data_IF_384931847665
#
_entry.id   IF_384931847665
#
_cell.length_a   1.000
_cell.length_b   1.000
_cell.length_c   1.000
_cell.angle_alpha   90.00
_cell.angle_beta   90.00
_cell.angle_gamma   90.00
#
_symmetry.space_group_name_H-M   'P 1'
#
loop_
_entity.id
_entity.type
_entity.pdbx_description
1 polymer ?
#
# COMPACT_ATOMS: atom_id res chain seq x y z
N UNK A 1 -18.60 23.48 -4.17
CA UNK A 1 -17.79 23.83 -4.96
C UNK A 1 -16.22 23.16 -4.37
N UNK A 2 -15.31 22.74 -5.65
CA UNK A 2 -14.18 21.63 -5.16
C UNK A 2 -13.60 22.74 -4.73
N UNK A 3 -12.86 22.35 -3.59
CA UNK A 3 -12.16 22.80 -2.56
C UNK A 3 -10.92 22.20 -2.39
N UNK A 4 -9.30 23.15 -1.57
CA UNK A 4 -8.26 22.24 -1.64
C UNK A 4 -8.12 20.69 -0.96
N UNK A 5 -7.56 19.94 -1.16
CA UNK A 5 -7.29 18.66 -1.36
C UNK A 5 -8.11 17.67 -1.62
N UNK A 6 -9.24 18.31 -2.26
CA UNK A 6 -10.72 17.04 -2.87
C UNK A 6 -10.21 16.23 -3.28
N UNK A 7 -11.11 14.58 -3.56
CA UNK A 7 -10.93 13.59 -4.18
C UNK A 7 -11.69 13.82 -5.52
N UNK A 8 -10.81 13.71 -6.66
CA UNK A 8 -11.43 13.47 -7.59
C UNK A 8 -11.29 11.82 -7.72
N UNK A 9 -12.74 11.44 -8.57
CA UNK A 9 -12.89 10.18 -9.08
C UNK A 9 -12.72 10.15 -10.60
N UNK A 10 -11.43 8.80 -10.93
CA UNK A 10 -11.38 9.26 -12.37
C UNK A 10 -12.08 8.25 -13.30
N UNK A 11 -12.95 8.47 -14.12
CA UNK A 11 -13.84 7.71 -15.03
C UNK A 11 -13.47 6.97 -16.09
N UNK A 12 -13.00 6.14 -16.77
CA UNK A 12 -12.25 5.72 -18.01
C UNK A 12 -13.12 5.08 -18.67
N UNK A 13 -14.96 5.44 -19.27
CA UNK A 13 -15.17 4.70 -19.70
C UNK A 13 -15.42 4.81 -21.04
N UNK A 14 -16.09 3.13 -21.40
CA UNK A 14 -16.04 2.97 -23.27
C UNK A 14 -17.36 3.69 -23.48
N UNK A 15 -18.81 3.97 -22.95
CA UNK A 15 -19.79 5.24 -23.50
C UNK A 15 -20.29 5.92 -22.38
N UNK A 16 -20.91 6.52 -22.66
CA UNK A 16 -21.59 7.38 -21.60
C UNK A 16 -22.16 7.13 -20.83
N UNK A 17 -23.03 6.43 -21.15
CA UNK A 17 -23.96 5.00 -20.34
C UNK A 17 -22.93 4.65 -19.34
N UNK A 18 -21.92 4.34 -18.88
CA UNK A 18 -20.99 3.91 -18.03
C UNK A 18 -20.93 5.37 -17.47
N UNK A 19 -20.61 6.62 -17.95
CA UNK A 19 -19.82 7.12 -17.21
C UNK A 19 -21.69 7.98 -16.10
N UNK A 20 -22.75 7.99 -16.67
CA UNK A 20 -23.93 8.26 -15.92
C UNK A 20 -24.23 7.33 -14.52
N UNK A 21 -23.66 5.57 -14.78
CA UNK A 21 -23.83 5.09 -13.94
C UNK A 21 -22.89 4.56 -13.12
N UNK A 22 -21.65 5.19 -13.38
CA UNK A 22 -20.60 5.30 -12.24
C UNK A 22 -21.10 5.72 -10.37
N UNK A 23 -20.54 4.63 -10.05
CA UNK A 23 -20.57 5.33 -8.18
C UNK A 23 -19.48 6.17 -8.30
N UNK A 24 -20.10 7.10 -7.60
CA UNK A 24 -19.24 8.65 -7.58
C UNK A 24 -19.76 8.79 -5.51
N UNK A 25 -19.86 8.01 -5.11
CA UNK A 25 -19.95 7.91 -3.56
C UNK A 25 -18.90 8.72 -2.88
N UNK A 26 -18.84 9.83 -2.10
CA UNK A 26 -17.89 10.40 -1.69
C UNK A 26 -16.79 10.91 -2.00
N UNK A 27 -16.81 11.11 -3.77
CA UNK A 27 -16.27 12.05 -4.58
C UNK A 27 -16.17 13.84 -4.24
N UNK A 28 -15.40 14.48 -4.33
CA UNK A 28 -15.53 15.87 -4.52
C UNK A 28 -16.43 16.23 -6.00
N UNK A 29 -15.27 16.16 -7.02
CA UNK A 29 -15.54 16.30 -8.28
C UNK A 29 -15.11 14.66 -8.88
N UNK A 30 -16.02 14.68 -10.53
CA UNK A 30 -15.47 13.50 -11.48
C UNK A 30 -14.27 14.18 -11.84
N UNK A 31 -13.45 13.11 -12.63
CA UNK A 31 -12.56 12.92 -13.91
C UNK A 31 -13.55 12.44 -15.09
N UNK A 32 -13.70 12.93 -16.17
CA UNK A 32 -14.46 11.73 -17.00
C UNK A 32 -13.56 11.74 -18.41
N UNK A 33 -12.75 11.06 -17.91
CA UNK A 33 -11.48 10.67 -19.41
C UNK A 33 -12.34 10.46 -20.49
N UNK A 34 -12.66 11.56 -21.42
CA UNK A 34 -13.50 11.38 -22.76
C UNK A 34 -12.46 10.76 -23.83
N UNK A 35 -11.34 10.74 -23.59
CA UNK A 35 -10.16 10.04 -24.57
C UNK A 35 -10.52 8.22 -24.66
N UNK A 36 -11.14 7.69 -23.55
CA UNK A 36 -11.26 6.16 -23.36
C UNK A 36 -12.57 5.87 -24.22
N UNK A 37 -13.50 6.54 -24.59
CA UNK A 37 -15.02 6.70 -25.24
C UNK A 37 -14.51 6.20 -26.58
N UNK A 38 -15.28 5.05 -26.82
CA UNK A 38 -15.35 4.41 -28.31
C UNK A 38 -15.14 5.58 -29.55
N UNK A 39 -16.04 6.93 -29.29
CA UNK A 39 -16.34 8.08 -29.87
C UNK A 39 -16.28 9.45 -29.07
N UNK A 40 -14.95 9.84 -28.52
CA UNK A 40 -14.94 11.16 -28.34
C UNK A 40 -15.80 12.29 -28.76
N UNK A 41 -16.35 12.20 -29.80
CA UNK A 41 -17.33 13.15 -30.38
C UNK A 41 -18.32 12.79 -30.35
N UNK A 42 -18.99 11.99 -29.49
CA UNK A 42 -20.46 12.09 -29.06
C UNK A 42 -20.84 12.34 -27.92
N UNK A 43 -19.47 13.12 -26.71
CA UNK A 43 -19.68 13.83 -25.78
C UNK A 43 -19.69 14.92 -25.59
N UNK A 44 -20.14 16.02 -27.31
CA UNK A 44 -20.37 17.08 -26.96
C UNK A 44 -21.73 17.62 -26.79
N UNK A 45 -22.43 16.88 -26.87
CA UNK A 45 -23.79 17.25 -26.90
C UNK A 45 -24.30 17.03 -25.37
N UNK A 46 -23.16 16.18 -24.27
CA UNK A 46 -23.69 15.88 -23.02
C UNK A 46 -23.51 16.52 -21.73
N UNK A 47 -25.27 16.78 -21.58
CA UNK A 47 -25.08 17.88 -20.04
C UNK A 47 -24.11 17.11 -18.98
N UNK A 48 -23.25 17.86 -18.96
CA UNK A 48 -22.09 17.28 -17.87
C UNK A 48 -22.50 17.20 -16.23
N UNK A 49 -23.77 18.95 -16.20
CA UNK A 49 -24.39 18.85 -15.11
C UNK A 49 -25.56 18.40 -14.69
N UNK A 50 -25.40 17.07 -15.33
CA UNK A 50 -26.42 15.95 -14.65
C UNK A 50 -26.27 14.67 -13.82
N UNK A 51 -24.06 15.29 -13.69
CA UNK A 51 -23.97 14.47 -12.46
C UNK A 51 -23.80 15.27 -11.33
N UNK A 52 -24.18 14.24 -10.06
CA UNK A 52 -23.83 14.94 -8.45
C UNK A 52 -22.81 15.55 -8.37
N UNK A 53 -21.75 15.66 -8.90
CA UNK A 53 -20.41 16.26 -8.58
C UNK A 53 -19.93 16.99 -9.69
N UNK A 54 -19.12 18.39 -9.91
CA UNK A 54 -18.56 18.93 -10.62
C UNK A 54 -17.72 18.23 -11.35
N UNK A 55 -17.85 18.36 -12.85
CA UNK A 55 -17.08 17.49 -13.53
C UNK A 55 -15.63 18.16 -14.51
N UNK A 56 -14.61 17.22 -14.01
CA UNK A 56 -13.53 17.58 -14.98
C UNK A 56 -13.44 16.68 -15.94
N UNK A 57 -13.37 17.54 -17.67
CA UNK A 57 -13.53 16.74 -18.71
C UNK A 57 -11.83 16.90 -19.40
N UNK A 58 -11.08 15.63 -19.60
CA UNK A 58 -10.05 14.90 -19.96
C UNK A 58 -9.94 15.00 -21.68
N UNK A 59 -9.19 14.91 -22.20
CA UNK A 59 -9.16 14.40 -23.51
C UNK A 59 -7.80 14.64 -24.00
N UNK A 60 -7.58 13.47 -24.23
CA UNK A 60 -5.79 13.13 -24.29
C UNK A 60 -5.37 12.39 -25.28
N UNK A 61 -4.65 12.92 -26.13
CA UNK A 61 -4.00 12.31 -27.39
C UNK A 61 -2.66 11.52 -26.66
N UNK A 62 -2.35 10.32 -27.67
CA UNK A 62 -1.77 9.35 -27.18
C UNK A 62 -0.01 10.17 -26.78
N UNK A 63 0.69 10.85 -27.39
CA UNK A 63 1.84 11.22 -26.93
C UNK A 63 2.12 11.50 -25.61
N UNK A 64 0.79 12.55 -25.16
CA UNK A 64 0.56 12.72 -23.62
C UNK A 64 0.17 11.41 -22.63
N UNK A 65 -0.17 10.25 -23.06
CA UNK A 65 -0.26 9.33 -22.10
C UNK A 65 -1.91 8.33 -22.23
N UNK A 66 -2.89 9.30 -23.22
CA UNK A 66 -4.01 9.25 -23.63
C UNK A 66 -4.31 8.26 -24.74
N UNK A 67 -5.72 8.05 -25.25
CA UNK A 67 -5.98 7.22 -26.44
C UNK A 67 -6.67 7.82 -27.20
N UNK A 68 -6.83 9.30 -27.64
CA UNK A 68 -7.22 10.33 -28.16
C UNK A 68 -6.15 10.00 -29.78
N UNK A 69 -6.91 10.28 -30.74
CA UNK A 69 -6.59 9.94 -31.83
C UNK A 69 -6.79 11.26 -32.79
N UNK A 70 -6.57 12.93 -33.05
CA UNK A 70 -6.32 13.73 -33.45
C UNK A 70 -5.42 14.81 -33.19
N UNK A 71 -6.05 15.78 -33.16
CA UNK A 71 -5.15 17.38 -32.79
C UNK A 71 -5.47 17.42 -32.09
N UNK A 72 -4.37 18.51 -31.23
CA UNK A 72 -4.45 19.11 -30.30
C UNK A 72 -5.85 20.22 -30.50
N UNK A 73 -5.76 20.68 -31.80
CA UNK A 73 -7.13 21.87 -31.65
C UNK A 73 -8.17 21.12 -31.72
N UNK A 74 -8.48 19.78 -31.92
CA UNK A 74 -9.74 18.59 -32.08
C UNK A 74 -9.85 18.08 -30.49
N UNK A 75 -8.50 18.09 -29.61
CA UNK A 75 -8.62 18.11 -28.13
C UNK A 75 -9.37 19.23 -27.38
N UNK A 76 -8.88 20.11 -27.54
CA UNK A 76 -9.19 21.30 -26.95
C UNK A 76 -10.52 21.67 -27.85
N UNK A 77 -11.48 21.97 -29.05
CA UNK A 77 -12.86 21.99 -29.19
C UNK A 77 -13.83 20.88 -28.69
N UNK A 78 -13.30 19.82 -28.14
CA UNK A 78 -14.01 18.58 -27.57
C UNK A 78 -14.10 19.06 -25.99
N UNK A 79 -13.13 19.72 -25.33
CA UNK A 79 -13.32 20.31 -23.97
C UNK A 79 -13.77 21.33 -23.85
N UNK A 80 -13.80 22.30 -24.88
CA UNK A 80 -14.74 23.36 -25.00
C UNK A 80 -16.51 23.24 -25.02
N UNK A 81 -16.85 22.13 -25.79
CA UNK A 81 -18.13 21.78 -26.04
C UNK A 81 -18.45 20.87 -24.49
N UNK A 82 -17.51 20.59 -23.45
CA UNK A 82 -17.99 19.94 -22.49
C UNK A 82 -17.94 20.96 -21.58
N UNK A 83 -17.28 22.19 -21.63
CA UNK A 83 -17.41 23.97 -20.63
C UNK A 83 -19.07 24.34 -21.24
N UNK A 84 -19.41 24.45 -22.68
CA UNK A 84 -20.54 24.61 -22.99
C UNK A 84 -21.85 23.94 -22.19
N UNK A 85 -21.74 22.78 -22.09
CA UNK A 85 -22.72 21.56 -21.72
C UNK A 85 -22.31 21.30 -19.74
N UNK A 86 -21.73 21.75 -18.92
CA UNK A 86 -21.80 21.92 -17.78
C UNK A 86 -20.54 21.55 -16.98
N UNK A 87 -19.40 21.42 -18.14
CA UNK A 87 -18.50 21.07 -17.35
C UNK A 87 -17.67 21.86 -16.75
N UNK A 88 -17.04 22.05 -15.23
CA UNK A 88 -16.59 23.07 -14.34
C UNK A 88 -15.18 23.36 -14.69
N UNK A 89 -14.27 22.11 -14.97
CA UNK A 89 -12.66 22.35 -14.92
C UNK A 89 -12.47 21.36 -15.90
N UNK A 90 -11.66 21.53 -16.98
CA UNK A 90 -10.79 21.19 -18.15
C UNK A 90 -9.34 20.55 -17.87
N UNK A 91 -8.79 19.80 -18.19
CA UNK A 91 -7.80 19.54 -18.05
C UNK A 91 -7.03 19.18 -19.48
N UNK A 92 -5.85 20.52 -19.80
CA UNK A 92 -4.81 20.70 -20.77
C UNK A 92 -3.38 20.33 -20.53
N UNK A 93 -3.08 19.65 -22.02
CA UNK A 93 -1.46 19.45 -21.23
C UNK A 93 -0.97 21.10 -21.15
N UNK A 94 -0.03 21.54 -20.23
CA UNK A 94 0.66 23.09 -19.96
C UNK A 94 0.95 23.70 -20.83
N UNK A 95 1.56 22.78 -22.03
CA UNK A 95 2.16 23.48 -23.46
C UNK A 95 1.10 24.00 -23.85
N UNK A 96 -0.19 23.75 -24.03
CA UNK A 96 -1.21 24.19 -24.89
C UNK A 96 -2.09 24.24 -23.96
N UNK A 97 -2.51 24.89 -23.01
CA UNK A 97 -2.82 25.26 -21.72
C UNK A 97 -3.48 26.62 -22.22
N UNK A 98 -4.73 26.56 -22.17
CA UNK A 98 -5.01 28.29 -22.74
C UNK A 98 -6.32 28.64 -21.65
N UNK A 99 -7.01 30.09 -21.49
CA UNK A 99 -8.34 30.28 -20.73
C UNK A 99 -8.81 30.04 -21.59
N UNK A 100 -10.68 29.51 -21.12
CA UNK A 100 -11.74 28.70 -21.26
C UNK A 100 -12.69 29.37 -20.51
N UNK A 101 -13.65 30.30 -20.83
CA UNK A 101 -14.87 31.41 -20.60
C UNK A 101 -15.52 30.03 -19.87
N UNK A 102 -15.90 30.58 -18.51
CA UNK A 102 -16.96 29.05 -18.14
C UNK A 102 -16.55 27.95 -16.96
N UNK A 103 -15.10 27.84 -17.67
CA UNK A 103 -14.39 26.73 -16.46
C UNK A 103 -13.08 26.97 -15.63
N UNK A 104 -12.39 26.27 -14.82
CA UNK A 104 -11.48 26.41 -14.25
C UNK A 104 -10.52 25.22 -14.82
N UNK A 105 -9.28 25.87 -16.01
CA UNK A 105 -8.40 25.15 -16.38
C UNK A 105 -7.26 24.52 -15.68
N UNK A 106 -7.22 23.43 -15.42
CA UNK A 106 -5.85 22.37 -15.35
C UNK A 106 -4.54 22.43 -16.03
N UNK A 107 -3.81 22.68 -16.11
CA UNK A 107 -2.37 22.79 -17.09
C UNK A 107 -1.38 21.77 -16.36
N UNK A 108 -1.56 20.11 -17.59
CA UNK A 108 -0.70 19.59 -16.82
C UNK A 108 0.68 18.97 -17.40
N UNK A 109 1.32 18.55 -16.26
CA UNK A 109 2.66 17.86 -17.32
C UNK A 109 2.67 16.88 -16.31
N UNK A 110 2.86 15.32 -17.44
CA UNK A 110 2.98 14.42 -17.41
C UNK A 110 4.12 13.61 -17.72
N UNK A 111 4.95 12.88 -17.01
CA UNK A 111 6.23 12.13 -17.33
C UNK A 111 6.28 11.12 -16.84
N UNK A 112 6.25 9.77 -17.62
CA UNK A 112 6.10 8.32 -17.40
C UNK A 112 7.37 7.30 -17.37
N UNK A 113 8.33 8.05 -17.52
CA UNK A 113 9.58 7.51 -17.22
C UNK A 113 10.07 8.19 -15.92
N UNK A 114 9.84 8.98 -15.08
CA UNK A 114 10.64 9.74 -14.21
C UNK A 114 10.14 10.87 -13.52
N UNK A 115 10.55 10.59 -12.43
CA UNK A 115 10.10 12.30 -12.14
C UNK A 115 11.61 13.00 -11.86
N UNK A 116 11.76 13.95 -12.65
CA UNK A 116 12.47 15.00 -13.14
C UNK A 116 13.73 15.59 -12.12
N UNK A 117 14.89 15.95 -12.12
CA UNK A 117 15.47 16.62 -10.93
C UNK A 117 15.50 17.58 -10.80
N UNK A 118 14.90 18.31 -11.82
CA UNK A 118 14.38 19.54 -12.13
C UNK A 118 12.89 20.11 -11.97
N UNK A 119 12.48 19.41 -10.76
CA UNK A 119 10.76 18.97 -11.09
C UNK A 119 10.17 20.79 -10.41
N UNK A 120 11.10 20.96 -9.47
CA UNK A 120 10.49 22.85 -9.31
C UNK A 120 10.72 23.43 -10.51
N UNK A 121 11.38 23.78 -11.68
CA UNK A 121 11.66 24.62 -12.65
C UNK A 121 10.53 24.19 -13.41
N UNK A 122 10.20 22.55 -13.46
CA UNK A 122 8.85 22.18 -14.46
C UNK A 122 7.85 22.71 -14.02
N UNK A 123 7.15 22.78 -12.44
CA UNK A 123 5.94 23.03 -12.13
C UNK A 123 6.07 25.00 -12.35
N UNK A 124 7.20 25.27 -12.01
CA UNK A 124 7.31 27.11 -12.25
C UNK A 124 7.17 27.21 -13.90
N UNK A 125 7.50 26.74 -14.96
CA UNK A 125 6.94 26.49 -16.21
C UNK A 125 5.25 26.44 -16.19
N UNK A 126 4.35 25.75 -15.49
CA UNK A 126 3.44 25.24 -15.46
C UNK A 126 2.59 26.73 -15.14
N UNK A 127 3.25 26.52 -13.50
CA UNK A 127 2.92 27.83 -13.11
C UNK A 127 2.49 29.22 -14.05
N UNK A 128 4.16 29.77 -14.45
CA UNK A 128 3.54 30.95 -15.55
C UNK A 128 2.63 30.58 -16.93
N UNK A 129 2.35 29.42 -17.22
CA UNK A 129 1.42 29.50 -18.00
C UNK A 129 -0.36 30.28 -17.85
N UNK A 130 -1.34 30.01 -18.66
CA UNK A 130 -2.20 30.79 -18.49
C UNK A 130 -3.49 29.83 -18.11
N UNK A 131 -2.89 28.42 -17.33
CA UNK A 131 -4.10 27.98 -17.19
C UNK A 131 -4.21 28.57 -15.11
N UNK A 132 -5.36 28.22 -14.81
CA UNK A 132 -5.74 28.26 -13.25
C UNK A 132 -5.34 27.77 -12.34
N UNK A 133 -4.90 26.20 -12.56
CA UNK A 133 -4.17 25.23 -11.69
C UNK A 133 -2.87 24.40 -12.29
N UNK A 134 -2.13 24.48 -11.59
CA UNK A 134 -0.85 23.52 -12.12
C UNK A 134 -0.91 22.47 -11.84
N UNK A 135 -0.62 21.29 -12.68
CA UNK A 135 -0.25 19.65 -12.36
C UNK A 135 0.95 19.24 -12.77
N UNK A 136 1.21 18.71 -11.83
CA UNK A 136 2.54 17.35 -12.12
C UNK A 136 2.36 16.46 -11.57
N UNK A 137 2.34 14.77 -12.94
CA UNK A 137 2.20 13.80 -12.72
C UNK A 137 3.62 13.38 -13.49
N UNK A 138 4.16 12.20 -12.15
CA UNK A 138 5.36 11.69 -12.85
C UNK A 138 5.64 10.39 -11.81
N UNK A 139 5.78 9.45 -12.75
CA UNK A 139 6.55 8.27 -12.28
C UNK A 139 7.51 7.96 -11.36
N UNK A 140 7.37 7.33 -10.15
CA UNK A 140 8.57 7.70 -8.87
C UNK A 140 9.01 6.25 -9.20
N UNK A 141 10.57 6.32 -9.12
CA UNK A 141 11.43 5.39 -9.10
C UNK A 141 11.91 4.95 -7.94
N UNK A 142 12.47 5.90 -6.90
CA UNK A 142 12.56 5.86 -6.11
C UNK A 142 12.09 6.52 -4.76
N UNK A 143 12.37 6.43 -3.70
CA UNK A 143 12.07 7.05 -2.28
C UNK A 143 12.24 8.66 -2.31
N UNK A 144 13.86 8.98 -3.26
CA UNK A 144 14.05 10.38 -3.18
C UNK A 144 13.21 10.84 -4.03
N UNK A 145 12.61 10.48 -5.25
CA UNK A 145 11.54 11.13 -6.11
C UNK A 145 9.85 11.61 -5.50
N UNK A 146 9.61 10.85 -4.41
CA UNK A 146 8.32 10.78 -3.10
C UNK A 146 8.98 12.13 -2.56
N UNK A 147 10.08 12.47 -2.25
CA UNK A 147 10.78 13.51 -1.01
C UNK A 147 10.87 14.82 -2.13
N UNK A 148 10.93 14.78 -3.54
CA UNK A 148 10.90 15.77 -4.45
C UNK A 148 9.85 16.08 -4.27
N UNK A 149 9.21 15.28 -5.16
CA UNK A 149 7.58 15.73 -5.50
C UNK A 149 6.75 16.01 -4.02
N UNK A 150 6.75 15.85 -3.02
CA UNK A 150 6.03 15.97 -1.47
C UNK A 150 6.51 17.60 -1.23
N UNK A 151 8.19 17.39 -1.28
CA UNK A 151 8.58 19.06 -0.86
C UNK A 151 7.90 19.96 -2.07
N UNK A 152 7.57 19.80 -2.92
CA UNK A 152 6.67 20.74 -3.60
C UNK A 152 5.83 21.61 -3.00
N UNK A 153 4.85 20.59 -2.23
CA UNK A 153 3.73 20.88 -1.58
C UNK A 153 3.86 21.84 -0.07
N UNK A 154 5.23 22.19 0.34
CA UNK A 154 5.77 22.67 1.17
C UNK A 154 6.20 24.19 0.79
N UNK A 155 6.11 24.55 0.09
CA UNK A 155 6.26 26.02 -1.01
C UNK A 155 4.89 26.53 -1.29
N UNK A 156 5.38 28.04 -1.41
CA UNK A 156 4.09 28.19 -1.94
C UNK A 156 4.32 29.10 -3.10
N UNK A 157 3.30 28.68 -4.38
CA UNK A 157 3.20 28.79 -5.59
C UNK A 157 2.17 29.68 -6.01
N UNK A 158 2.40 30.63 -7.37
CA UNK A 158 1.03 31.59 -7.46
C UNK A 158 -0.01 30.77 -7.67
N UNK A 159 -0.17 30.04 -7.56
CA UNK A 159 -1.90 29.37 -8.08
C UNK A 159 -1.62 27.85 -7.57
N UNK A 160 -2.85 27.69 -7.09
CA UNK A 160 -3.21 26.41 -6.61
C UNK A 160 -1.98 24.77 -7.79
N UNK A 161 -1.67 24.04 -6.89
CA UNK A 161 -0.78 22.98 -7.44
C UNK A 161 -1.57 21.13 -7.51
N UNK A 162 -1.37 20.84 -8.25
CA UNK A 162 -1.73 19.34 -8.15
C UNK A 162 -0.64 18.28 -8.57
N UNK A 163 -0.26 17.33 -7.06
CA UNK A 163 1.19 17.05 -7.59
C UNK A 163 0.67 15.38 -6.98
N UNK A 164 1.21 14.75 -8.18
CA UNK A 164 1.07 13.40 -7.62
C UNK A 164 2.14 12.09 -8.52
N UNK A 165 2.46 11.07 -8.07
CA UNK A 165 3.45 9.97 -8.06
C UNK A 165 2.63 9.38 -8.81
N UNK A 166 3.07 8.51 -9.74
CA UNK A 166 2.67 7.24 -10.77
C UNK A 166 3.40 6.15 -10.29
N UNK A 167 2.96 4.98 -10.23
CA UNK A 167 3.47 3.60 -9.42
C UNK A 167 3.31 3.68 -8.32
N UNK A 168 3.60 2.12 -7.90
CA UNK A 168 3.01 1.72 -6.69
C UNK A 168 4.14 2.50 -5.31
N UNK A 169 5.42 3.06 -5.82
CA UNK A 169 5.90 3.66 -4.92
C UNK A 169 5.49 5.41 -4.68
N UNK A 170 4.80 6.21 -6.05
CA UNK A 170 4.11 6.71 -5.50
C UNK A 170 2.95 7.07 -5.15
N UNK A 171 2.17 6.16 -4.52
CA UNK A 171 0.92 5.98 -4.03
C UNK A 171 0.86 6.59 -2.70
N UNK A 172 2.11 6.78 -2.07
CA UNK A 172 2.15 8.00 -0.66
C UNK A 172 1.35 9.28 -1.06
N UNK A 173 1.89 9.84 -2.25
CA UNK A 173 1.52 11.35 -2.50
C UNK A 173 -0.15 10.97 -2.74
N UNK A 174 -0.07 10.87 -3.37
CA UNK A 174 -2.02 10.31 -3.30
C UNK A 174 -2.66 10.69 -2.63
N UNK A 175 -2.40 9.54 -0.92
CA UNK A 175 -2.85 9.84 0.47
C UNK A 175 -2.13 11.17 0.92
N UNK A 176 -0.92 11.62 1.36
CA UNK A 176 -0.76 12.37 2.00
C UNK A 176 -0.56 13.96 1.14
N UNK A 177 -0.82 13.95 0.07
CA UNK A 177 -0.32 15.60 -1.04
C UNK A 177 -1.39 16.18 -0.48
N UNK A 178 -2.95 15.61 -0.63
CA UNK A 178 -3.70 16.31 0.20
C UNK A 178 -3.88 17.12 1.11
N UNK A 179 -3.24 16.58 2.30
CA UNK A 179 -2.85 16.91 3.47
C UNK A 179 -2.12 18.16 3.78
N UNK A 180 -0.97 17.87 2.53
CA UNK A 180 0.29 18.89 2.41
C UNK A 180 -0.12 19.57 1.68
N UNK A 181 -0.99 19.95 1.02
CA UNK A 181 -1.44 21.41 0.14
C UNK A 181 -1.63 20.90 -1.35
N UNK A 182 -1.95 19.73 -1.76
CA UNK A 182 -2.22 19.12 -2.87
C UNK A 182 -3.83 19.52 -3.16
N UNK A 183 -3.80 20.42 -4.39
CA UNK A 183 -5.27 21.21 -4.73
C UNK A 183 -6.14 19.80 -4.92
N UNK A 184 -5.82 18.73 -5.17
CA UNK A 184 -6.83 17.96 -5.36
C UNK A 184 -5.99 16.33 -5.20
N UNK A 185 -6.43 14.91 -5.16
CA UNK A 185 -5.74 13.66 -5.32
C UNK A 185 -6.45 13.25 -6.30
N UNK A 186 -6.16 12.08 -7.46
CA UNK A 186 -7.42 11.10 -8.25
C UNK A 186 -6.97 9.70 -7.60
N UNK A 187 -8.29 9.42 -7.55
CA UNK A 187 -8.86 7.84 -7.16
C UNK A 187 -9.22 7.43 -8.45
N UNK A 188 -9.33 6.07 -8.97
CA UNK A 188 -9.90 4.85 -9.93
C UNK A 188 -11.27 4.88 -9.14
N UNK A 189 -12.68 4.37 -9.84
CA UNK A 189 -13.59 3.99 -9.80
C UNK A 189 -13.28 2.34 -9.40
N UNK A 190 -13.63 1.77 -10.96
CA UNK A 190 -13.11 0.32 -11.25
C UNK A 190 -11.56 0.48 -11.94
N UNK A 191 -11.77 0.72 -13.01
CA UNK A 191 -10.04 1.00 -13.40
C UNK A 191 -9.53 1.71 -13.70
N UNK A 192 -7.94 1.37 -13.13
CA UNK A 192 -6.84 2.43 -13.33
C UNK A 192 -6.89 3.59 -14.31
N UNK A 193 -7.18 4.39 -14.50
CA UNK A 193 -6.89 5.84 -14.94
C UNK A 193 -4.78 5.89 -15.66
N UNK A 194 -4.43 5.65 -14.47
CA UNK A 194 -3.24 6.05 -14.47
C UNK A 194 -2.30 4.47 -13.58
N UNK A 195 -0.94 4.62 -13.63
CA UNK A 195 -0.30 3.53 -12.61
C UNK A 195 -0.07 3.82 -11.46
N UNK A 196 -0.59 2.94 -10.34
CA UNK A 196 -0.62 3.10 -9.40
C UNK A 196 -1.57 3.88 -8.74
N UNK A 197 -2.43 4.07 -9.00
CA UNK A 197 -3.74 4.96 -8.78
C UNK A 197 -4.15 3.84 -7.69
N UNK A 198 -4.66 4.39 -6.82
CA UNK A 198 -5.33 3.29 -5.81
C UNK A 198 -7.26 3.86 -5.77
N UNK A 199 -8.24 3.09 -5.61
CA UNK A 199 -9.64 2.89 -5.82
C UNK A 199 -10.19 4.35 -4.99
N UNK A 200 -11.29 4.48 -5.02
CA UNK A 200 -11.65 5.38 -4.57
C UNK A 200 -12.56 5.23 -3.00
N UNK A 201 -13.06 3.61 -2.97
CA UNK A 201 -13.09 2.77 -1.91
C UNK A 201 -11.61 2.91 -1.04
N UNK A 202 -10.26 1.77 -1.41
CA UNK A 202 -9.12 2.01 -0.61
C UNK A 202 -8.73 3.80 -0.25
N UNK A 203 -8.93 4.75 -0.67
CA UNK A 203 -8.62 5.80 0.20
C UNK A 203 -9.54 6.32 0.87
N UNK A 204 -11.17 6.00 0.65
CA UNK A 204 -12.42 6.68 1.75
C UNK A 204 -11.91 5.39 2.86
N UNK A 205 -11.65 4.39 3.11
CA UNK A 205 -12.10 3.27 3.53
C UNK A 205 -10.71 2.62 4.58
N UNK A 206 -9.75 2.30 3.38
CA UNK A 206 -8.58 1.80 4.32
C UNK A 206 -7.96 2.87 4.45
N UNK A 207 -7.09 3.72 3.61
CA UNK A 207 -6.15 4.76 3.64
C UNK A 207 -6.93 6.13 4.89
N UNK A 208 -8.29 6.13 5.17
CA UNK A 208 -9.10 7.13 5.51
C UNK A 208 -8.63 8.60 5.32
N UNK A 209 -8.18 8.75 4.27
CA UNK A 209 -7.66 9.93 3.76
C UNK A 209 -7.62 11.41 3.74
N UNK A 210 -9.18 11.20 4.31
CA UNK A 210 -9.74 12.79 4.88
C UNK A 210 -9.29 12.72 6.32
N UNK A 211 -8.99 12.10 6.98
CA UNK A 211 -8.26 12.19 8.41
C UNK A 211 -7.10 12.23 8.45
N UNK A 212 -6.57 12.32 7.22
CA UNK A 212 -4.70 12.35 6.95
C UNK A 212 -4.33 13.73 7.46
N UNK A 213 -3.52 14.55 8.28
CA UNK A 213 -3.48 15.98 8.05
C UNK A 213 -1.59 16.11 8.20
N UNK A 214 -1.27 17.25 8.28
CA UNK A 214 -0.07 17.14 8.37
C UNK A 214 0.90 17.06 9.56
N UNK A 215 0.41 16.59 10.78
CA UNK A 215 0.41 16.46 11.97
C UNK A 215 0.45 14.78 11.85
N UNK A 216 -0.24 13.99 10.62
CA UNK A 216 -0.49 12.45 11.05
C UNK A 216 0.88 11.53 10.86
N UNK A 217 1.29 11.06 11.83
CA UNK A 217 2.60 10.38 11.86
C UNK A 217 1.88 9.01 11.16
N UNK A 218 3.22 8.90 9.82
CA UNK A 218 3.24 7.93 9.03
C UNK A 218 4.13 6.46 9.43
N UNK A 219 3.00 5.61 9.08
CA UNK A 219 3.62 4.45 9.55
C UNK A 219 3.24 3.55 8.20
N UNK A 220 4.23 2.18 8.11
CA UNK A 220 3.96 1.15 6.99
C UNK A 220 4.47 0.12 6.65
N UNK A 221 4.66 -0.54 5.78
CA UNK A 221 5.05 -1.88 5.25
C UNK A 221 6.28 -1.82 3.91
N UNK A 222 7.72 -2.26 4.87
CA UNK A 222 8.55 -2.10 3.84
C UNK A 222 8.81 -3.21 3.16
N UNK A 223 9.12 -3.70 2.09
CA UNK A 223 9.27 -5.11 1.40
C UNK A 223 9.44 -4.92 0.10
N UNK A 224 9.88 -5.62 -0.96
CA UNK A 224 9.26 -6.48 -1.94
C UNK A 224 9.11 -7.59 -2.88
N UNK A 225 7.66 -7.72 -3.32
CA UNK A 225 6.87 -6.89 -3.45
C UNK A 225 6.20 -6.14 -2.12
N UNK A 226 5.51 -5.34 -2.13
CA UNK A 226 3.91 -5.46 -0.92
C UNK A 226 2.98 -4.93 -1.17
N UNK A 227 2.24 -4.94 -2.49
CA UNK A 227 1.33 -4.97 -3.00
C UNK A 227 0.37 -5.80 -2.38
N UNK A 228 0.60 -6.80 -1.77
CA UNK A 228 -0.99 -8.07 -1.82
C UNK A 228 -0.70 -7.78 0.15
N UNK A 229 -0.32 -6.93 0.96
CA UNK A 229 -0.48 -6.78 1.82
C UNK A 229 -1.42 -6.53 2.86
N UNK A 230 -2.03 -6.70 3.51
CA UNK A 230 -3.05 -6.58 4.46
C UNK A 230 -3.09 -5.83 5.61
N UNK A 231 -1.75 -5.56 5.72
CA UNK A 231 -1.66 -4.72 7.21
C UNK A 231 -2.57 -3.09 7.19
N UNK A 232 -2.11 -2.44 6.01
CA UNK A 232 -2.69 -1.25 5.97
C UNK A 232 -4.25 -1.46 5.99
N UNK A 233 -5.26 -2.12 6.39
CA UNK A 233 -6.33 -2.68 6.65
C UNK A 233 -6.66 -2.77 8.11
N UNK A 234 -5.64 -3.63 8.56
CA UNK A 234 -5.96 -3.79 10.03
C UNK A 234 -5.42 -2.83 10.75
N UNK A 235 -3.98 -2.13 10.26
CA UNK A 235 -3.78 -1.06 11.33
C UNK A 235 -4.57 0.45 11.30
N UNK A 236 -5.07 0.73 10.19
CA UNK A 236 -5.69 1.72 9.94
C UNK A 236 -7.13 1.75 10.21
N UNK A 237 -7.38 0.46 10.60
CA UNK A 237 -9.13 -0.06 11.42
C UNK A 237 -8.12 0.32 13.18
N UNK A 238 -7.50 0.04 13.58
CA UNK A 238 -6.91 0.28 14.76
C UNK A 238 -6.48 1.46 15.32
N UNK A 239 -6.17 2.56 14.38
CA UNK A 239 -5.56 3.53 14.38
C UNK A 239 -7.31 4.46 14.70
N UNK A 240 -8.04 4.51 13.42
CA UNK A 240 -9.53 4.79 14.02
C UNK A 240 -10.16 4.33 14.94
N UNK A 241 -9.77 3.11 15.57
CA UNK A 241 -10.96 2.93 16.53
C UNK A 241 -10.26 3.64 18.06
N UNK A 242 -9.16 3.86 18.32
CA UNK A 242 -8.56 4.33 19.55
C UNK A 242 -8.43 5.96 18.67
N UNK A 243 -8.78 6.35 18.10
CA UNK A 243 -8.64 7.99 17.40
C UNK A 243 -7.46 8.62 17.79
N UNK A 244 -6.35 7.40 16.94
CA UNK A 244 -5.09 7.77 17.19
C UNK A 244 -4.71 8.84 15.53
N UNK A 245 -3.66 9.74 15.64
CA UNK A 245 -3.08 10.57 14.46
C UNK A 245 -2.31 9.81 13.51
N UNK A 246 -2.39 8.60 13.01
CA UNK A 246 -1.77 7.90 12.11
C UNK A 246 -2.19 7.33 11.14
N UNK A 247 -1.59 7.18 10.23
CA UNK A 247 -1.53 6.51 8.71
C UNK A 247 -0.84 5.33 8.66
N UNK A 248 -1.00 3.96 8.40
CA UNK A 248 -0.59 2.83 7.64
C UNK A 248 -0.72 2.90 6.15
N UNK A 249 0.76 2.78 5.37
CA UNK A 249 1.20 2.99 4.23
C UNK A 249 1.74 1.61 3.77
N UNK A 250 2.03 1.71 2.10
CA UNK A 250 2.70 0.97 1.70
C UNK A 250 3.96 1.41 1.45
N UNK A 251 4.87 0.97 1.36
CA UNK A 251 6.38 1.15 1.26
C UNK A 251 7.27 0.46 -0.06
N UNK A 252 6.80 0.11 -0.97
CA UNK A 252 7.58 -0.72 -2.16
C UNK A 252 9.09 -0.35 -1.81
N UNK A 253 9.97 -1.20 -0.98
CA UNK A 253 11.79 -0.69 -1.24
C UNK A 253 12.27 -1.75 -2.02
N UNK A 254 12.99 -1.25 -2.59
CA UNK A 254 13.74 -2.46 -3.45
C UNK A 254 15.07 -1.88 -2.72
N UNK A 255 15.35 -0.69 -2.65
CA UNK A 255 16.18 -0.37 -2.33
C UNK A 255 16.59 0.55 -0.52
N UNK A 256 16.96 -0.06 0.27
CA UNK A 256 17.23 0.35 1.47
C UNK A 256 17.24 1.76 2.18
N UNK A 257 18.76 1.88 1.42
CA UNK A 257 19.60 3.02 1.84
C UNK A 257 18.79 4.50 1.25
N UNK A 258 17.93 4.15 0.24
CA UNK A 258 17.35 5.57 -0.37
C UNK A 258 15.96 5.63 0.65
N UNK A 259 15.44 4.49 0.73
CA UNK A 259 14.14 4.46 1.87
C UNK A 259 14.94 5.02 3.41
N UNK A 260 15.96 4.82 3.66
CA UNK A 260 16.40 5.22 5.29
C UNK A 260 16.55 6.55 5.22
N UNK A 261 17.42 7.36 4.13
CA UNK A 261 17.83 8.37 3.38
C UNK A 261 16.85 9.79 3.44
N UNK A 262 15.13 9.07 3.24
CA UNK A 262 14.33 9.71 2.97
C UNK A 262 12.88 10.10 3.81
N UNK A 263 12.96 9.02 4.96
CA UNK A 263 11.87 8.37 5.39
C UNK A 263 11.53 9.55 6.63
N UNK A 264 12.49 9.64 7.15
CA UNK A 264 12.28 11.04 8.14
C UNK A 264 11.76 12.19 7.36
N UNK A 265 12.01 12.78 6.47
CA UNK A 265 12.13 13.91 6.03
C UNK A 265 10.68 13.95 5.13
N UNK A 266 9.88 12.41 5.03
CA UNK A 266 8.60 12.42 4.46
C UNK A 266 7.48 12.10 5.51
N UNK A 267 7.97 12.26 6.54
CA UNK A 267 7.12 11.86 7.82
C UNK A 267 6.84 10.77 8.48
N UNK A 268 7.72 9.83 8.14
CA UNK A 268 7.90 8.16 8.24
C UNK A 268 8.66 8.07 9.22
N UNK A 269 7.82 7.53 10.57
CA UNK A 269 8.34 7.40 12.06
C UNK A 269 8.57 5.71 12.24
N UNK A 270 7.42 5.01 11.91
CA UNK A 270 7.75 3.52 12.00
C UNK A 270 7.63 2.71 10.81
N UNK A 271 8.09 1.41 10.92
CA UNK A 271 7.26 0.56 9.75
C UNK A 271 7.64 -1.13 9.86
N UNK A 272 6.82 -2.08 9.91
CA UNK A 272 6.62 -2.79 9.36
C UNK A 272 7.75 -3.82 8.25
N UNK A 273 8.82 -4.89 8.64
CA UNK A 273 9.70 -5.27 7.46
C UNK A 273 9.51 -6.68 7.40
N UNK A 274 8.95 -6.74 6.27
CA UNK A 274 8.61 -8.07 5.57
C UNK A 274 9.67 -8.37 4.06
N UNK A 275 9.37 -9.66 3.73
CA UNK A 275 10.60 -10.32 2.59
C UNK A 275 10.77 -9.36 1.46
N UNK A 276 12.31 -8.81 0.53
CA UNK A 276 13.26 -9.66 1.77
C UNK A 276 13.99 -9.02 2.58
N UNK A 277 13.92 -8.33 3.73
CA UNK A 277 14.62 -7.04 4.00
C UNK A 277 14.71 -7.51 5.46
N UNK A 278 14.28 -8.32 6.19
CA UNK A 278 14.18 -8.29 7.69
C UNK A 278 15.49 -8.77 8.45
N UNK A 279 16.64 -9.27 7.80
CA UNK A 279 17.72 -9.08 7.81
C UNK A 279 18.89 -7.73 7.17
N UNK A 280 18.60 -7.59 5.89
CA UNK A 280 19.24 -6.31 5.01
C UNK A 280 18.53 -5.22 5.82
N UNK A 281 17.58 -4.59 6.24
CA UNK A 281 17.61 -3.30 7.52
C UNK A 281 18.27 -3.31 8.27
N UNK A 282 18.97 -4.37 8.94
CA UNK A 282 19.71 -4.07 10.69
C UNK A 282 20.81 -3.10 10.90
N UNK A 283 21.97 -3.12 9.29
CA UNK A 283 22.91 -1.96 9.14
C UNK A 283 22.58 -0.76 9.32
N UNK A 284 21.19 -0.04 9.27
CA UNK A 284 20.61 0.80 9.00
C UNK A 284 19.74 1.44 10.17
N UNK A 285 20.05 0.50 11.35
CA UNK A 285 19.43 0.76 12.98
C UNK A 285 20.68 1.22 14.02
N UNK A 286 19.91 2.12 14.56
CA UNK A 286 20.88 2.36 15.56
C UNK A 286 20.87 2.02 16.91
N UNK A 287 19.90 0.98 17.20
CA UNK A 287 19.62 -0.05 18.32
C UNK A 287 18.60 -0.74 17.74
N UNK A 288 19.47 -2.19 18.49
CA UNK A 288 17.87 -3.37 17.90
C UNK A 288 17.78 -4.31 19.33
N UNK A 289 16.74 -4.39 19.82
CA UNK A 289 16.12 -5.41 21.00
C UNK A 289 16.82 -6.25 21.08
N UNK A 290 16.71 -7.41 22.09
CA UNK A 290 17.41 -8.29 22.65
C UNK A 290 16.78 -9.83 21.74
N UNK A 291 15.11 -9.46 22.04
CA UNK A 291 14.48 -10.24 20.60
C UNK A 291 15.06 -10.16 19.31
N UNK A 292 15.08 -9.23 19.04
CA UNK A 292 15.36 -9.14 17.55
C UNK A 292 17.25 -9.62 17.24
N UNK A 293 17.61 -9.46 17.74
CA UNK A 293 19.35 -9.42 18.65
C UNK A 293 19.47 -11.23 18.46
N UNK A 294 18.74 -12.28 19.07
CA UNK A 294 18.86 -13.43 19.53
C UNK A 294 17.80 -13.83 17.96
N UNK A 295 16.86 -13.77 17.22
CA UNK A 295 16.32 -14.04 15.66
C UNK A 295 17.65 -13.83 14.76
N UNK A 296 18.21 -12.75 14.72
CA UNK A 296 19.43 -12.27 13.73
C UNK A 296 18.50 -11.64 12.46
N UNK A 297 17.27 -11.02 12.96
CA UNK A 297 16.11 -10.56 11.96
C UNK A 297 15.07 -9.49 12.76
N UNK A 298 14.57 -8.42 11.85
CA UNK A 298 14.27 -7.27 12.25
C UNK A 298 13.13 -7.36 11.46
N UNK A 299 11.20 -7.30 11.83
CA UNK A 299 10.35 -7.22 11.47
C UNK A 299 9.41 -6.07 11.76
N UNK A 300 10.07 -5.33 12.80
CA UNK A 300 9.26 -3.79 13.19
C UNK A 300 10.36 -3.07 13.35
N UNK A 301 10.43 -1.88 13.09
CA UNK A 301 11.10 -0.56 13.04
C UNK A 301 10.46 0.70 13.53
N UNK A 302 11.00 1.40 14.73
CA UNK A 302 10.32 2.65 14.68
C UNK A 302 11.42 3.46 15.47
N UNK A 303 11.36 4.94 15.36
CA UNK A 303 12.18 6.19 15.41
C UNK A 303 11.97 6.26 16.48
N UNK A 304 13.00 6.59 17.75
CA UNK A 304 12.56 6.76 18.95
C UNK A 304 14.07 7.56 19.63
N UNK A 305 13.94 8.46 19.98
CA UNK A 305 15.34 8.98 20.86
C UNK A 305 16.61 9.36 19.64
N UNK A 306 16.39 10.13 18.41
CA UNK A 306 17.43 10.42 17.11
C UNK A 306 17.58 9.33 16.78
N UNK A 307 17.33 7.67 16.90
CA UNK A 307 17.41 6.56 16.12
C UNK A 307 16.53 5.66 15.75
N UNK A 308 16.75 5.14 14.60
CA UNK A 308 15.85 4.04 14.59
C UNK A 308 16.30 3.01 14.97
N UNK A 309 15.04 1.91 16.09
CA UNK A 309 14.93 0.87 16.88
C UNK A 309 14.41 -0.29 16.21
N UNK A 310 14.69 -1.36 15.70
CA UNK A 310 14.29 -2.48 15.87
C UNK A 310 14.21 -3.52 16.55
N UNK A 311 12.87 -4.00 16.15
CA UNK A 311 12.46 -5.18 17.16
C UNK A 311 11.95 -6.34 16.20
N UNK A 312 11.68 -7.51 16.52
CA UNK A 312 11.08 -8.92 16.55
C UNK A 312 9.73 -9.15 16.93
N UNK A 313 8.67 -9.01 16.68
CA UNK A 313 7.46 -8.95 16.86
C UNK A 313 6.98 -10.37 16.39
N UNK A 314 7.57 -11.45 15.00
CA UNK A 314 7.41 -12.35 14.73
C UNK A 314 7.77 -13.55 15.84
N UNK A 315 8.84 -13.57 16.47
CA UNK A 315 8.99 -14.17 17.98
C UNK A 315 7.58 -14.23 18.74
N UNK A 316 7.24 -12.70 19.63
CA UNK A 316 5.95 -12.89 20.03
C UNK A 316 4.87 -13.69 19.19
N UNK A 317 4.80 -13.04 18.05
CA UNK A 317 3.58 -13.80 17.11
C UNK A 317 3.68 -15.99 17.44
N UNK A 318 4.96 -15.84 17.01
CA UNK A 318 4.81 -17.37 17.36
C UNK A 318 4.93 -18.32 18.95
N UNK A 319 5.07 -17.78 19.61
CA UNK A 319 4.66 -17.84 20.98
C UNK A 319 2.98 -17.44 21.18
N UNK A 320 2.72 -16.74 20.74
CA UNK A 320 1.32 -16.74 21.22
C UNK A 320 0.63 -17.68 20.59
N UNK A 321 0.86 -18.18 18.80
CA UNK A 321 0.16 -18.93 18.24
C UNK A 321 0.32 -20.77 18.84
N UNK A 322 1.60 -20.67 19.68
CA UNK A 322 1.64 -22.13 20.32
C UNK A 322 0.99 -22.45 21.59
N UNK A 323 0.83 -20.74 22.72
CA UNK A 323 0.22 -20.45 23.32
C UNK A 323 -1.23 -20.70 23.33
N UNK A 324 -2.09 -20.18 22.56
CA UNK A 324 -3.17 -20.38 22.34
C UNK A 324 -3.58 -22.21 21.72
N UNK A 325 -2.44 -22.68 20.66
CA UNK A 325 -2.62 -24.28 20.41
C UNK A 325 -2.63 -24.80 21.91
N UNK A 326 -1.99 -24.65 23.37
CA UNK A 326 -1.68 -25.24 24.11
C UNK A 326 -0.40 -26.32 24.29
N UNK A 327 0.48 -25.33 23.39
CA UNK A 327 1.69 -26.68 22.71
C UNK A 327 2.37 -25.52 23.63
N UNK A 328 3.21 -26.30 24.43
CA UNK A 328 4.71 -26.38 25.28
C UNK A 328 6.12 -26.91 24.66
N UNK A 329 6.66 -26.26 23.65
CA UNK A 329 7.42 -26.43 23.46
C UNK A 329 8.69 -27.17 24.73
N UNK A 330 8.90 -26.85 25.34
CA UNK A 330 9.93 -27.15 26.29
C UNK A 330 10.19 -28.82 25.91
N UNK A 331 11.82 -29.06 25.86
CA UNK A 331 12.09 -30.12 26.11
C UNK A 331 11.72 -31.21 24.60
N UNK A 332 11.07 -30.09 23.76
CA UNK A 332 10.32 -30.92 22.39
C UNK A 332 11.52 -30.91 21.34
N UNK A 333 11.07 -31.50 20.56
CA UNK A 333 11.69 -31.94 18.96
C UNK A 333 11.15 -31.24 17.89
N UNK A 334 11.47 -29.67 17.36
CA UNK A 334 10.99 -29.32 16.79
C UNK A 334 11.62 -29.06 14.68
N UNK A 335 11.15 -29.27 13.72
CA UNK A 335 11.34 -29.81 12.64
C UNK A 335 10.65 -28.04 11.89
N UNK A 336 11.91 -27.36 11.34
CA UNK A 336 10.83 -25.95 10.54
C UNK A 336 11.52 -26.08 9.11
N UNK A 337 10.27 -25.79 8.05
CA UNK A 337 10.52 -25.72 6.52
C UNK A 337 11.42 -24.30 6.04
N UNK A 338 12.29 -24.03 5.92
CA UNK A 338 12.28 -22.45 5.20
C UNK A 338 13.57 -22.31 6.52
N UNK A 339 14.82 -21.01 5.89
CA UNK A 339 15.97 -20.58 6.79
C UNK A 339 15.83 -19.12 6.16
N UNK A 340 14.50 -18.60 6.19
CA UNK A 340 14.52 -17.20 5.89
C UNK A 340 13.84 -16.40 7.43
N UNK A 341 13.88 -14.65 7.37
CA UNK A 341 13.68 -14.12 8.93
C UNK A 341 11.96 -14.94 9.43
N UNK A 342 11.57 -15.73 8.67
CA UNK A 342 10.35 -16.70 9.88
C UNK A 342 10.53 -17.48 10.54
N UNK A 343 11.94 -18.18 9.66
CA UNK A 343 12.57 -19.36 10.06
C UNK A 343 13.52 -19.10 11.37
N UNK A 344 13.93 -17.93 11.28
CA UNK A 344 14.78 -17.31 12.40
C UNK A 344 14.07 -17.19 13.62
N UNK A 345 12.72 -16.03 13.04
CA UNK A 345 12.00 -15.79 14.47
C UNK A 345 11.08 -17.48 15.00
N UNK A 346 10.93 -18.00 14.19
CA UNK A 346 10.47 -19.34 15.01
C UNK A 346 12.06 -20.60 16.06
N UNK A 347 12.78 -19.95 15.42
CA UNK A 347 13.91 -20.58 16.33
C UNK A 347 14.28 -20.05 17.30
N UNK A 348 14.60 -18.48 17.46
CA UNK A 348 14.14 -17.51 19.08
C UNK A 348 12.98 -17.98 19.64
N UNK A 349 11.72 -18.34 19.18
CA UNK A 349 10.62 -18.83 20.17
C UNK A 349 10.81 -19.67 20.22
N UNK A 350 11.55 -20.78 19.93
CA UNK A 350 11.73 -22.49 20.81
C UNK A 350 13.08 -22.67 20.69
N UNK A 351 13.47 -21.24 21.79
CA UNK A 351 14.74 -21.68 22.52
C UNK A 351 15.05 -22.72 23.47
N UNK A 352 13.82 -22.92 23.95
CA UNK A 352 13.30 -24.15 25.52
C UNK A 352 13.24 -25.02 24.60
N UNK A 353 13.12 -25.63 23.53
CA UNK A 353 13.00 -26.93 22.78
C UNK A 353 14.29 -27.71 22.78
N UNK A 354 14.39 -29.22 23.18
CA UNK A 354 15.57 -30.17 23.11
C UNK A 354 16.22 -30.05 22.09
N UNK A 355 15.96 -29.62 20.70
CA UNK A 355 16.46 -29.61 19.43
C UNK A 355 15.39 -29.13 18.50
N UNK A 356 16.03 -27.92 17.49
CA UNK A 356 15.41 -27.74 16.47
C UNK A 356 16.13 -28.03 15.08
N UNK A 357 15.58 -28.63 14.16
CA UNK A 357 16.58 -28.27 13.13
C UNK A 357 15.66 -27.86 11.84
N UNK A 358 16.34 -27.15 11.05
CA UNK A 358 15.78 -25.67 10.58
C UNK A 358 16.50 -26.87 9.06
N UNK A 359 15.31 -26.68 8.12
CA UNK A 359 15.60 -27.57 6.92
C UNK A 359 15.26 -26.43 5.47
N UNK A 360 16.38 -26.63 4.73
CA UNK A 360 16.43 -25.26 3.91
C UNK A 360 15.58 -25.99 2.54
N UNK A 361 15.42 -24.25 1.77
CA UNK A 361 14.47 -25.13 0.66
C UNK A 361 14.69 -26.75 0.15
N UNK A 362 16.34 -26.87 -0.19
CA UNK A 362 16.45 -27.98 -0.88
C UNK A 362 16.36 -29.30 -0.14
N UNK A 363 16.15 -29.22 1.26
CA UNK A 363 16.67 -30.38 2.13
C UNK A 363 14.91 -30.86 2.79
N UNK A 364 14.03 -29.95 2.55
CA UNK A 364 12.44 -29.97 2.59
C UNK A 364 11.75 -31.38 1.83
N UNK A 365 12.24 -31.52 0.87
CA UNK A 365 11.76 -33.00 0.53
C UNK A 365 12.01 -33.93 1.36
N UNK A 366 13.11 -33.99 2.26
CA UNK A 366 13.89 -34.77 3.21
C UNK A 366 13.28 -34.85 4.99
N UNK A 367 12.32 -33.84 5.02
CA UNK A 367 11.31 -33.49 6.56
C UNK A 367 10.92 -34.46 6.76
N UNK A 368 9.98 -35.40 5.92
CA UNK A 368 9.60 -37.08 6.65
C UNK A 368 10.37 -37.82 7.18
N UNK A 369 11.74 -37.33 7.34
CA UNK A 369 12.96 -38.27 8.04
C UNK A 369 12.74 -37.79 9.00
N UNK A 370 12.64 -36.42 9.43
CA UNK A 370 12.78 -36.16 11.00
C UNK A 370 11.19 -36.31 11.38
N UNK A 371 11.54 -37.55 12.16
CA UNK A 371 10.19 -37.34 13.59
C UNK A 371 10.53 -36.46 14.21
N UNK A 372 9.37 -35.77 14.49
CA UNK A 372 9.60 -34.73 15.76
C UNK A 372 7.98 -34.23 16.26
N UNK A 373 8.36 -33.77 17.45
CA UNK A 373 6.46 -33.19 18.18
C UNK A 373 6.07 -32.32 17.61
N UNK A 374 7.13 -31.11 16.97
CA UNK A 374 5.95 -29.80 16.06
C UNK A 374 7.16 -29.90 14.69
N UNK A 375 6.62 -29.63 13.82
CA UNK A 375 6.33 -28.86 12.22
C UNK A 375 6.54 -27.53 12.08
N UNK A 376 6.95 -27.23 11.80
CA UNK A 376 6.31 -25.53 11.71
C UNK A 376 7.04 -25.32 10.19
N UNK A 377 5.79 -24.60 9.13
CA UNK A 377 5.95 -24.43 7.89
C UNK A 377 6.30 -22.42 8.19
N UNK A 378 7.57 -22.40 7.57
CA UNK A 378 8.00 -20.98 7.90
C UNK A 378 8.20 -20.51 6.51
N UNK A 379 8.03 -21.28 5.26
CA UNK A 379 8.04 -20.82 3.95
C UNK A 379 6.80 -20.19 3.07
N UNK A 380 6.96 -19.63 2.35
CA UNK A 380 5.69 -19.08 2.04
C UNK A 380 5.03 -20.39 0.74
N UNK A 381 5.12 -21.49 0.98
CA UNK A 381 4.45 -22.07 0.17
C UNK A 381 2.92 -22.23 0.72
N UNK A 382 2.30 -22.74 0.13
CA UNK A 382 0.73 -22.79 0.53
C UNK A 382 0.04 -21.39 0.49
N UNK A 383 0.83 -20.26 0.51
CA UNK A 383 0.01 -18.69 0.16
C UNK A 383 -0.79 -18.26 -1.33
N UNK A 384 -1.57 -17.88 -0.73
CA UNK A 384 -2.38 -17.10 -2.42
C UNK A 384 -1.45 -16.49 -2.91
N UNK A 385 -1.46 -16.86 -4.48
CA UNK A 385 -2.40 -17.63 -4.77
C UNK A 385 -2.41 -19.07 -5.39
N UNK A 386 -1.59 -19.80 -4.65
CA UNK A 386 -0.58 -21.19 -4.82
C UNK A 386 -1.23 -22.37 -3.43
N UNK A 387 -2.42 -21.77 -3.46
CA UNK A 387 -3.23 -22.38 -2.01
C UNK A 387 -3.26 -23.62 -2.01
N UNK A 388 -3.31 -24.47 -3.44
CA UNK A 388 -2.83 -25.62 -3.54
C UNK A 388 -1.95 -26.43 -3.18
N UNK A 389 -0.53 -25.54 -3.05
CA UNK A 389 0.47 -26.39 -2.91
C UNK A 389 0.97 -26.16 -1.49
N UNK A 390 1.36 -27.94 -1.31
CA UNK A 390 2.20 -27.58 0.35
C UNK A 390 3.67 -27.76 0.35
N UNK A 391 4.75 -27.93 1.37
CA UNK A 391 5.29 -27.95 1.16
C UNK A 391 6.07 -29.37 1.79
N UNK A 392 5.36 -29.86 2.24
CA UNK A 392 5.12 -31.21 2.37
C UNK A 392 4.49 -32.05 2.10
N UNK A 393 4.27 -33.41 0.92
CA UNK A 393 3.28 -34.26 0.85
C UNK A 393 3.40 -35.94 1.32
N UNK A 394 1.95 -36.64 1.62
CA UNK A 394 2.30 -37.72 2.12
C UNK A 394 2.58 -37.21 3.86
N UNK A 395 2.74 -38.33 4.69
CA UNK A 395 2.79 -38.55 5.86
C UNK A 395 3.70 -37.82 6.78
N UNK A 396 2.88 -36.88 7.87
CA UNK A 396 3.28 -35.89 8.79
C UNK A 396 3.62 -36.43 9.52
N UNK A 397 5.24 -36.20 9.80
CA UNK A 397 6.25 -36.70 10.92
C UNK A 397 6.42 -35.82 12.30
N UNK A 398 5.11 -35.46 12.38
CA UNK A 398 4.99 -35.02 14.09
C UNK A 398 3.61 -34.92 14.54
N UNK A 399 3.17 -34.12 16.25
CA UNK A 399 2.09 -34.58 16.55
C UNK A 399 0.99 -33.25 16.67
N UNK A 400 2.07 -32.06 16.41
CA UNK A 400 1.84 -30.75 15.58
C UNK A 400 2.49 -29.79 14.80
N UNK A 401 1.41 -29.75 14.01
CA UNK A 401 1.57 -28.56 12.52
C UNK A 401 1.35 -27.54 12.46
N UNK A 402 2.26 -26.61 13.00
CA UNK A 402 2.43 -24.54 12.63
C UNK A 402 2.84 -24.44 11.23
N UNK A 403 1.26 -23.86 10.48
CA UNK A 403 2.05 -23.48 9.25
C UNK A 403 1.94 -21.50 9.48
N UNK A 404 2.69 -21.51 8.92
CA UNK A 404 2.74 -19.50 9.66
C UNK A 404 2.28 -19.00 8.09
N UNK A 405 1.91 -19.72 7.24
CA UNK A 405 0.68 -18.86 6.20
C UNK A 405 -0.50 -18.93 6.87
N UNK A 406 -0.58 -17.13 6.69
CA UNK A 406 -1.84 -16.72 7.12
C UNK A 406 -3.03 -16.79 6.20
N UNK A 407 -2.94 -17.07 5.06
CA UNK A 407 -3.90 -16.34 3.66
C UNK A 407 -3.73 -17.93 3.24
N UNK A 408 -4.23 -18.74 2.84
CA UNK A 408 -5.61 -18.61 3.59
C UNK A 408 -5.12 -19.24 4.87
N UNK A 409 -6.19 -19.16 5.73
CA UNK A 409 -6.44 -19.66 6.91
C UNK A 409 -6.08 -21.20 7.32
N UNK A 410 -6.51 -22.13 6.60
CA UNK A 410 -6.34 -23.23 6.41
C UNK A 410 -5.67 -23.71 5.00
N UNK A 411 -4.31 -24.20 5.42
CA UNK A 411 -3.41 -24.36 3.86
C UNK A 411 -3.94 -25.96 3.54
N UNK A 412 -3.02 -26.19 2.38
CA UNK A 412 -3.07 -27.67 1.76
C UNK A 412 -2.17 -28.48 2.84
N UNK A 413 -1.25 -28.12 3.74
CA UNK A 413 -0.25 -28.21 4.82
C UNK A 413 -1.28 -28.83 6.32
N UNK A 414 -1.99 -27.91 6.07
CA UNK A 414 -2.81 -27.93 7.55
C UNK A 414 -4.03 -28.63 7.24
N UNK A 415 -4.52 -28.80 6.58
CA UNK A 415 -6.00 -29.80 5.80
C UNK A 415 -5.12 -31.47 5.88
N UNK A 416 -3.71 -31.53 5.51
CA UNK A 416 -3.19 -33.14 5.14
C UNK A 416 -3.00 -33.45 6.95
N UNK A 417 -2.35 -32.19 7.85
CA UNK A 417 -2.23 -32.59 9.09
C UNK A 417 -3.57 -33.29 9.41
N UNK A 418 -4.66 -32.40 9.70
CA UNK A 418 -5.72 -32.82 10.36
C UNK A 418 -6.48 -33.85 9.47
N UNK A 419 -6.46 -34.28 8.76
CA UNK A 419 -6.73 -34.93 7.83
C UNK A 419 -6.35 -36.97 8.43
N UNK A 420 -4.93 -36.73 9.55
CA UNK A 420 -4.17 -37.43 9.61
C UNK A 420 -4.18 -37.42 11.00
N UNK A 421 -5.34 -36.93 11.46
CA UNK A 421 -5.28 -36.66 13.00
C UNK A 421 -4.59 -35.90 14.05
N UNK A 422 -3.58 -35.31 13.01
CA UNK A 422 -2.98 -34.25 13.89
C UNK A 422 -2.99 -33.10 14.35
N UNK A 423 -2.60 -32.12 15.45
CA UNK A 423 -2.80 -30.92 16.00
C UNK A 423 -2.23 -29.83 14.89
N UNK A 424 -3.25 -28.88 14.61
CA UNK A 424 -3.14 -27.79 13.76
C UNK A 424 -3.25 -26.61 14.47
N UNK A 425 -1.92 -25.58 13.95
CA UNK A 425 -1.70 -24.26 14.04
C UNK A 425 -1.69 -23.85 13.61
N UNK A 426 -2.49 -22.59 13.27
CA UNK A 426 -2.63 -21.58 11.98
C UNK A 426 -2.02 -20.40 12.39
N UNK A 427 -1.38 -19.96 10.90
CA UNK A 427 -0.31 -18.38 11.04
C UNK A 427 -1.22 -17.40 11.42
N UNK A 428 -2.84 -17.49 11.00
CA UNK A 428 -3.70 -16.47 11.55
C UNK A 428 -3.54 -15.66 12.86
N UNK A 429 -3.35 -16.64 14.24
CA UNK A 429 -3.12 -16.58 15.31
C UNK A 429 -1.27 -15.35 15.72
N UNK A 430 -0.17 -16.29 14.68
CA UNK A 430 0.96 -15.29 15.08
C UNK A 430 0.50 -14.20 14.04
N UNK A 431 -0.26 -14.09 12.63
CA UNK A 431 -0.04 -12.76 12.16
C UNK A 431 -0.95 -11.67 12.91
N UNK A 432 -1.79 -11.64 13.47
CA UNK A 432 -2.65 -11.12 14.49
C UNK A 432 -1.66 -10.40 15.82
N UNK A 433 -0.99 -11.51 16.17
CA UNK A 433 -0.58 -11.45 17.86
C UNK A 433 0.66 -10.34 17.51
N UNK A 434 1.43 -10.96 16.30
CA UNK A 434 2.79 -10.00 15.48
C UNK A 434 2.55 -8.47 15.29
N UNK A 435 1.13 -8.23 14.59
CA UNK A 435 0.60 -6.89 13.96
C UNK A 435 0.23 -6.61 15.24
N UNK A 436 -0.32 -6.57 16.71
CA UNK A 436 -1.09 -6.14 17.78
C UNK A 436 0.41 -5.77 18.61
N UNK A 437 1.61 -6.50 19.10
CA UNK A 437 2.57 -6.25 19.22
C UNK A 437 3.28 -4.74 18.65
N UNK A 438 3.10 -4.65 17.52
CA UNK A 438 3.86 -3.97 16.22
C UNK A 438 2.56 -2.85 16.42
N UNK A 439 1.47 -2.95 16.61
CA UNK A 439 0.85 -1.55 17.10
C UNK A 439 1.28 -1.06 18.21
N UNK A 440 1.34 -1.67 19.66
CA UNK A 440 1.35 -1.32 20.90
C UNK A 440 2.60 -0.30 20.68
N UNK A 441 4.24 -1.07 20.01
CA UNK A 441 5.03 -0.51 19.92
C UNK A 441 5.26 0.59 19.71
N UNK A 442 4.65 1.19 18.24
CA UNK A 442 4.71 2.09 17.51
C UNK A 442 3.38 3.48 18.51
N UNK A 443 2.39 3.26 19.00
CA UNK A 443 1.84 4.02 19.64
C UNK A 443 1.81 3.86 21.07
N UNK A 444 2.04 3.24 22.14
CA UNK A 444 2.14 2.91 23.48
C UNK A 444 0.53 3.22 24.25
N UNK A 445 -0.10 2.19 23.03
CA UNK A 445 -1.41 2.13 23.15
C UNK A 445 -1.69 0.06 23.20
N UNK A 446 -2.72 0.05 24.19
CA UNK A 446 -3.03 -0.96 24.10
C UNK A 446 -3.74 -1.91 22.30
N UNK A 447 -3.12 -2.49 21.60
CA UNK A 447 -3.75 -2.99 20.62
C UNK A 447 -5.10 -3.77 20.73
N UNK A 448 -6.27 -3.25 20.19
CA UNK A 448 -7.60 -3.08 20.50
C UNK A 448 -7.95 -4.83 19.96
N UNK A 449 -8.36 -5.66 21.13
CA UNK A 449 -9.15 -7.16 20.96
C UNK A 449 -9.53 -7.50 19.59
N UNK A 450 -10.64 -6.44 19.72
CA UNK A 450 -11.72 -6.49 18.21
C UNK A 450 -11.23 -6.48 17.35
N UNK A 451 -10.19 -6.21 17.04
CA UNK A 451 -9.16 -6.25 15.65
C UNK A 451 -8.22 -7.21 15.55
N UNK A 452 -7.78 -7.72 16.65
CA UNK A 452 -6.02 -7.83 16.72
C UNK A 452 -6.22 -9.46 17.03
N UNK A 453 -7.37 -9.64 18.07
CA UNK A 453 -7.75 -11.68 18.34
C UNK A 453 -8.66 -12.19 17.20
N UNK A 454 -8.71 -13.50 17.31
CA UNK A 454 -9.63 -14.27 16.55
C UNK A 454 -10.86 -14.47 17.51
N UNK A 455 -11.96 -14.37 16.38
CA UNK A 455 -13.11 -14.77 17.32
C UNK A 455 -13.19 -15.80 17.80
N UNK A 456 -13.48 -15.92 19.36
CA UNK A 456 -13.75 -17.76 19.74
C UNK A 456 -13.96 -18.37 19.14
N UNK A 457 -14.40 -18.65 17.57
CA UNK A 457 -15.33 -19.86 16.88
C UNK A 457 -14.48 -20.64 16.25
N UNK A 458 -14.52 -21.73 17.16
CA UNK A 458 -14.27 -23.03 16.57
C UNK A 458 -12.83 -23.57 17.48
N UNK A 459 -14.51 -24.40 18.48
CA UNK A 459 -14.01 -25.31 19.59
C UNK A 459 -13.99 -27.17 19.14
#
# INVERSE_FOLDING_TARGET
>A
MVGPGALCVSLTPRSLDEVFSSDLTGADCVEVRLDYLDNPRESVTTRWDRLPVPVIATCRGREQGGKFQGSIEEEVRILQYAVENGAKFIDIDHRFARSVAGARVIGSFHDFAGTPCDIDAVLERACAGPAQIAKVATFVNSWSDNRRLLSLLSRSWPKPVIVTGMGETGQITRIVGPARGSFLTYAASTTASAPGQLSAEEMLNVYRFRRVSRSTKLIGIVGSPVGHSLSPNIHNRAFHSLNLDFVYLKFPTADLKDFFENALALGIVGFSVTIPHKTAVIPFLGEITAEARDAGAVNTVCWRDGKWIGDNTDVHGVRAALAYAKFDPSGKIAVILGAGGAAKAAVAALKNARQVTVLSRREIAEASRYRCDLLVNATPVGMQPAAETSPLEGPIPADAVFDMVYNPPITRLLKSALDQGKTIIQGTTMFLAQAARQFEIWTGHCAPPEIFEQESGLS
#
